data_IF_862190645427
#
_entry.id   IF_862190645427
#
_cell.length_a   1.000
_cell.length_b   1.000
_cell.length_c   1.000
_cell.angle_alpha   90.00
_cell.angle_beta   90.00
_cell.angle_gamma   90.00
#
_symmetry.space_group_name_H-M   'P 1'
#
loop_
_entity.id
_entity.type
_entity.pdbx_description
1 polymer ?
#
# COMPACT_ATOMS: atom_id res chain seq x y z
N UNK A 1 -42.02 -33.35 50.91
CA UNK A 1 -42.33 -33.34 49.66
C UNK A 1 -41.62 -32.40 49.12
N UNK A 2 -40.48 -32.50 47.60
CA UNK A 2 -40.05 -31.54 47.04
C UNK A 2 -38.64 -31.65 47.03
N UNK A 3 -37.65 -32.62 46.27
CA UNK A 3 -36.61 -32.88 46.09
C UNK A 3 -36.46 -32.99 44.46
N UNK A 4 -36.81 -32.18 43.36
CA UNK A 4 -36.65 -32.60 42.11
C UNK A 4 -36.54 -30.94 41.36
N UNK A 5 -35.44 -30.41 41.42
CA UNK A 5 -35.39 -29.27 40.74
C UNK A 5 -33.63 -28.98 40.99
N UNK A 6 -33.14 -29.94 40.17
CA UNK A 6 -32.01 -29.84 40.04
C UNK A 6 -30.97 -31.20 38.64
N UNK A 7 -31.52 -30.84 37.21
CA UNK A 7 -31.02 -31.68 36.59
C UNK A 7 -31.47 -31.35 34.89
N UNK A 8 -31.83 -29.78 34.92
CA UNK A 8 -31.96 -29.48 33.60
C UNK A 8 -31.07 -28.05 33.24
N UNK A 9 -29.60 -28.07 33.88
CA UNK A 9 -28.76 -27.20 33.51
C UNK A 9 -27.47 -27.67 32.86
N UNK A 10 -27.21 -29.20 32.74
CA UNK A 10 -26.22 -29.30 32.45
C UNK A 10 -26.34 -29.87 30.81
N UNK A 11 -27.52 -29.63 30.07
CA UNK A 11 -27.24 -30.23 28.60
C UNK A 11 -27.09 -28.54 27.70
N UNK A 12 -26.60 -27.59 28.00
CA UNK A 12 -26.78 -26.24 27.07
C UNK A 12 -25.49 -26.14 27.06
N UNK A 13 -24.41 -26.77 27.74
CA UNK A 13 -23.06 -26.35 27.68
C UNK A 13 -22.24 -26.36 26.71
N UNK A 14 -22.24 -27.67 25.74
CA UNK A 14 -20.91 -27.97 24.36
C UNK A 14 -21.57 -27.39 23.04
N UNK A 15 -22.58 -26.05 23.12
CA UNK A 15 -23.08 -25.30 21.84
C UNK A 15 -22.10 -24.54 21.19
N UNK A 16 -21.33 -23.52 22.25
CA UNK A 16 -20.61 -22.47 22.33
C UNK A 16 -19.15 -22.62 21.80
N UNK A 17 -18.78 -24.17 21.67
CA UNK A 17 -17.00 -24.03 21.50
C UNK A 17 -17.13 -24.97 19.94
N UNK A 18 -17.65 -24.31 19.25
CA UNK A 18 -17.30 -24.73 17.71
C UNK A 18 -16.94 -23.11 16.89
N UNK A 19 -15.69 -22.36 17.68
CA UNK A 19 -14.98 -21.52 16.74
C UNK A 19 -13.74 -22.26 15.76
N UNK A 20 -14.59 -22.50 14.79
CA UNK A 20 -13.47 -22.87 13.75
C UNK A 20 -12.71 -21.49 13.64
N UNK A 21 -11.46 -21.73 14.20
CA UNK A 21 -10.54 -20.87 13.48
C UNK A 21 -10.26 -21.34 12.02
N UNK A 22 -10.57 -20.96 10.97
CA UNK A 22 -10.74 -21.07 9.83
C UNK A 22 -9.18 -20.65 9.66
N UNK A 23 -8.26 -21.64 9.54
CA UNK A 23 -6.52 -21.38 9.00
C UNK A 23 -6.53 -20.10 8.08
N UNK A 24 -6.42 -19.06 8.18
CA UNK A 24 -6.16 -17.68 7.25
C UNK A 24 -5.38 -18.51 6.38
N UNK A 25 -5.04 -19.13 5.36
CA UNK A 25 -4.22 -19.17 4.47
C UNK A 25 -3.56 -18.21 4.13
N UNK A 26 -1.94 -17.86 4.21
CA UNK A 26 -1.23 -16.79 4.26
C UNK A 26 -1.80 -16.56 2.79
N UNK A 27 -2.39 -15.22 2.40
CA UNK A 27 -2.70 -14.63 1.34
C UNK A 27 -1.19 -14.56 1.20
N UNK A 28 -0.47 -14.78 -0.52
CA UNK A 28 0.80 -15.30 -0.77
C UNK A 28 0.78 -13.60 -0.84
N UNK A 29 1.41 -12.93 0.04
CA UNK A 29 1.67 -11.20 -0.70
C UNK A 29 2.51 -11.70 -2.08
N UNK A 30 2.70 -10.88 -2.61
CA UNK A 30 3.90 -10.23 -4.14
C UNK A 30 4.80 -9.64 -3.31
N UNK A 31 5.55 -9.97 -2.08
CA UNK A 31 6.44 -9.05 -1.60
C UNK A 31 7.39 -10.59 -1.85
N UNK A 32 8.60 -9.44 -2.55
CA UNK A 32 9.67 -10.29 -3.15
C UNK A 32 11.22 -9.23 -2.37
N UNK A 33 11.67 -9.90 -1.66
CA UNK A 33 13.56 -9.05 -1.16
C UNK A 33 14.29 -8.30 -2.45
N UNK A 34 14.66 -7.28 -2.64
CA UNK A 34 15.12 -6.71 -3.78
C UNK A 34 16.60 -7.37 -3.38
N UNK A 35 17.27 -8.15 -4.43
CA UNK A 35 18.93 -9.13 -4.50
C UNK A 35 19.75 -7.50 -4.32
N UNK A 36 20.54 -8.19 -3.16
CA UNK A 36 21.63 -6.74 -2.20
C UNK A 36 22.53 -5.78 -3.81
N UNK A 37 22.66 -6.61 -4.10
CA UNK A 37 23.25 -5.79 -5.41
C UNK A 37 22.48 -4.47 -6.37
N UNK A 38 20.86 -4.67 -6.18
CA UNK A 38 20.52 -3.76 -6.89
C UNK A 38 19.75 -2.72 -5.93
N UNK A 39 19.82 -3.02 -4.45
CA UNK A 39 19.08 -2.30 -3.80
C UNK A 39 19.24 -0.64 -3.48
N UNK A 40 20.41 -0.41 -4.02
CA UNK A 40 21.43 1.26 -3.86
C UNK A 40 20.71 1.67 -5.62
N UNK A 41 20.82 0.73 -6.41
CA UNK A 41 20.62 1.50 -7.88
C UNK A 41 18.97 1.79 -7.69
N UNK A 42 17.89 0.54 -6.75
CA UNK A 42 16.67 1.15 -7.18
C UNK A 42 16.33 1.84 -6.15
N UNK A 43 16.83 2.25 -4.61
CA UNK A 43 16.84 3.56 -4.24
C UNK A 43 17.16 4.24 -4.82
N UNK A 44 18.79 4.88 -5.67
CA UNK A 44 19.12 5.96 -6.34
C UNK A 44 17.44 6.42 -7.12
N UNK A 45 17.37 5.55 -8.32
CA UNK A 45 16.06 5.58 -9.03
C UNK A 45 14.93 5.85 -8.64
N UNK A 46 14.48 5.57 -7.36
CA UNK A 46 13.28 5.87 -6.39
C UNK A 46 13.63 8.05 -5.99
N UNK A 47 14.81 7.76 -5.30
CA UNK A 47 14.79 9.44 -5.38
C UNK A 47 14.87 10.19 -6.62
N UNK A 48 15.21 9.50 -8.33
CA UNK A 48 15.14 10.55 -9.09
C UNK A 48 14.12 10.99 -9.40
N UNK A 49 12.91 10.25 -9.36
CA UNK A 49 11.49 10.02 -9.40
C UNK A 49 11.28 11.23 -8.33
N UNK A 50 11.18 11.06 -7.19
CA UNK A 50 11.08 12.52 -6.34
C UNK A 50 11.35 13.81 -6.52
N UNK A 51 12.64 13.68 -7.18
CA UNK A 51 13.16 14.96 -7.84
C UNK A 51 13.21 16.16 -6.37
N UNK A 52 13.20 15.71 -5.34
CA UNK A 52 13.29 16.63 -4.24
C UNK A 52 15.13 16.98 -4.05
N UNK A 53 14.99 18.51 -4.00
CA UNK A 53 16.45 18.26 -3.96
C UNK A 53 16.75 18.51 -1.84
N UNK A 54 16.18 17.87 -1.66
CA UNK A 54 15.85 17.05 0.21
C UNK A 54 16.14 15.68 0.20
N UNK A 55 16.77 15.13 -0.70
CA UNK A 55 16.98 13.47 -0.76
C UNK A 55 17.87 13.50 0.85
N UNK A 56 18.67 14.03 1.29
CA UNK A 56 19.44 13.78 2.48
C UNK A 56 18.42 13.35 3.56
N UNK A 57 17.33 13.88 3.25
CA UNK A 57 16.15 13.91 4.77
C UNK A 57 16.04 12.35 4.86
N UNK A 58 15.88 11.86 4.27
CA UNK A 58 14.96 10.24 2.96
C UNK A 58 16.25 9.37 3.79
N UNK A 59 17.13 9.61 4.60
CA UNK A 59 17.99 8.15 4.92
C UNK A 59 17.55 7.16 5.99
N UNK A 60 16.62 7.83 6.97
CA UNK A 60 16.23 6.60 7.46
C UNK A 60 14.46 6.59 7.68
N UNK A 61 14.80 5.10 7.58
CA UNK A 61 13.34 4.65 7.21
C UNK A 61 12.34 4.99 6.35
N UNK A 62 12.23 4.57 5.16
CA UNK A 62 11.34 5.02 3.84
C UNK A 62 10.55 4.05 2.99
N UNK A 63 9.05 4.85 3.06
CA UNK A 63 7.99 3.43 2.29
C UNK A 63 7.77 4.61 1.00
N UNK A 64 8.05 4.01 0.21
CA UNK A 64 7.23 4.34 -1.41
C UNK A 64 6.21 3.59 -1.91
N UNK A 65 5.27 4.44 -2.46
CA UNK A 65 3.98 3.64 -3.07
C UNK A 65 4.05 4.71 -4.53
N UNK A 66 4.27 3.75 -5.51
CA UNK A 66 3.80 4.50 -6.81
C UNK A 66 2.91 3.86 -7.22
N UNK A 67 1.45 5.05 -7.65
CA UNK A 67 0.35 4.10 -8.19
C UNK A 67 0.41 4.74 -10.07
N UNK A 68 0.27 3.74 -10.70
CA UNK A 68 0.09 4.02 -12.34
C UNK A 68 -1.25 4.65 -12.66
N UNK A 69 -1.17 5.93 -12.86
CA UNK A 69 -2.60 5.72 -13.15
C UNK A 69 -2.97 5.34 -14.67
N UNK A 70 -2.38 4.54 -15.63
CA UNK A 70 -2.38 4.07 -16.92
C UNK A 70 -1.99 2.15 -16.54
N UNK A 71 -2.60 1.87 -15.03
CA UNK A 71 -1.72 0.61 -14.98
C UNK A 71 -3.33 -0.64 -15.38
N UNK A 72 -2.71 -1.37 -15.66
CA UNK A 72 -3.59 -2.63 -15.80
C UNK A 72 -4.07 -3.38 -14.49
N UNK A 73 -4.13 -3.00 -13.59
CA UNK A 73 -5.10 -2.98 -12.23
C UNK A 73 -5.90 -1.65 -11.78
N UNK A 74 -6.74 -1.48 -12.40
CA UNK A 74 -8.09 -0.16 -12.05
C UNK A 74 -8.14 -0.85 -10.79
N UNK A 75 -8.98 -1.09 -10.58
CA UNK A 75 -9.11 -2.01 -9.00
C UNK A 75 -8.75 -1.55 -7.44
N UNK A 76 -7.26 -1.75 -8.24
CA UNK A 76 -5.87 -1.80 -6.98
C UNK A 76 -5.50 -0.37 -7.48
N UNK A 77 -5.27 0.40 -7.77
CA UNK A 77 -5.34 1.33 -8.64
C UNK A 77 -6.17 2.60 -7.85
N UNK A 78 -7.49 2.56 -8.15
CA UNK A 78 -8.62 3.29 -7.90
C UNK A 78 -8.88 3.07 -6.21
N UNK A 79 -8.78 1.93 -5.76
CA UNK A 79 -8.06 1.86 -4.34
C UNK A 79 -7.23 2.39 -3.69
N UNK A 80 -5.93 2.05 -4.65
CA UNK A 80 -5.26 3.05 -3.49
C UNK A 80 -5.14 4.95 -3.64
N UNK A 81 -5.53 5.21 -4.68
CA UNK A 81 -6.06 6.66 -4.49
C UNK A 81 -7.16 7.01 -3.70
N UNK A 82 -8.50 6.14 -3.39
CA UNK A 82 -9.18 6.50 -2.33
C UNK A 82 -8.80 6.18 -0.95
N UNK A 83 -7.55 5.75 -0.78
CA UNK A 83 -7.02 5.42 0.82
C UNK A 83 -6.25 6.81 0.36
N UNK A 84 -5.35 6.81 -0.13
CA UNK A 84 -4.54 8.25 -0.02
C UNK A 84 -5.37 9.14 0.19
N UNK A 85 -6.25 9.66 -0.62
CA UNK A 85 -7.64 10.61 -0.36
C UNK A 85 -8.03 10.60 1.49
N UNK A 86 -8.22 9.42 1.35
CA UNK A 86 -9.24 9.02 3.00
C UNK A 86 -8.08 9.25 4.42
N UNK A 87 -6.84 8.52 4.17
CA UNK A 87 -5.74 8.95 5.01
C UNK A 87 -4.74 9.64 5.05
N UNK A 88 -4.72 10.61 4.04
CA UNK A 88 -3.94 11.76 3.46
C UNK A 88 -2.82 12.33 4.66
N UNK A 89 -3.95 12.76 5.73
CA UNK A 89 -3.51 13.63 7.03
C UNK A 89 -2.97 12.47 7.97
N UNK A 90 -2.74 10.87 8.03
CA UNK A 90 -2.46 10.37 8.25
C UNK A 90 -1.22 9.85 8.36
N UNK A 91 -0.60 10.04 6.78
CA UNK A 91 0.67 9.61 5.98
C UNK A 91 1.66 10.00 6.88
N UNK A 92 2.60 8.32 7.20
CA UNK A 92 3.59 9.06 8.21
C UNK A 92 4.55 9.89 7.39
N UNK A 93 5.32 10.53 8.18
CA UNK A 93 6.18 11.46 7.46
C UNK A 93 7.04 11.03 6.56
N UNK A 94 7.85 9.67 6.91
CA UNK A 94 8.49 9.30 6.21
C UNK A 94 8.07 8.26 4.85
N UNK A 95 6.43 8.50 4.91
CA UNK A 95 6.08 7.90 3.80
C UNK A 95 5.64 8.68 2.92
N UNK A 96 6.04 7.96 1.44
CA UNK A 96 5.69 9.01 -0.19
C UNK A 96 4.99 8.08 -0.88
N UNK A 97 4.09 8.85 -1.46
CA UNK A 97 2.77 8.24 -2.70
C UNK A 97 3.36 9.17 -3.69
N UNK A 98 3.75 8.70 -4.84
CA UNK A 98 3.90 8.77 -6.09
C UNK A 98 2.90 8.71 -7.21
N UNK A 99 2.28 9.36 -8.18
CA UNK A 99 0.99 9.49 -9.15
C UNK A 99 2.02 9.38 -10.58
N UNK A 100 1.94 8.47 -11.26
CA UNK A 100 2.44 8.36 -12.52
C UNK A 100 1.47 8.00 -13.49
N UNK A 101 2.05 8.44 -14.90
CA UNK A 101 1.30 8.49 -16.15
C UNK A 101 2.05 9.32 -17.17
N UNK A 102 1.64 8.96 -18.27
CA UNK A 102 2.09 9.68 -19.55
C UNK A 102 1.84 10.68 -19.62
N UNK A 103 2.35 11.34 -18.91
CA UNK A 103 1.77 13.01 -18.73
C UNK A 103 0.79 13.87 -17.87
N UNK A 104 1.17 15.03 -17.53
CA UNK A 104 0.43 15.70 -16.66
C UNK A 104 -1.40 15.40 -16.98
N UNK A 105 -1.39 15.73 -18.43
CA UNK A 105 -2.83 15.40 -18.73
C UNK A 105 -3.09 14.19 -18.56
N UNK A 106 -2.66 13.10 -18.69
CA UNK A 106 -3.54 12.23 -18.39
C UNK A 106 -3.61 11.35 -17.08
N UNK A 107 -2.78 11.98 -16.06
CA UNK A 107 -2.99 12.44 -14.68
C UNK A 107 -4.34 13.28 -14.19
N UNK A 108 -4.33 14.40 -14.45
CA UNK A 108 -5.74 15.39 -14.91
C UNK A 108 -6.84 14.81 -15.30
N UNK A 109 -6.79 13.90 -16.37
CA UNK A 109 -7.44 13.22 -17.05
C UNK A 109 -8.18 12.27 -16.17
N UNK A 110 -7.34 11.54 -15.60
CA UNK A 110 -7.94 10.14 -14.21
C UNK A 110 -8.82 10.94 -13.40
N UNK A 111 -7.92 11.51 -12.68
CA UNK A 111 -9.03 12.45 -11.40
C UNK A 111 -10.43 13.32 -12.18
N UNK A 112 -10.52 14.03 -13.35
CA UNK A 112 -11.58 14.62 -13.75
C UNK A 112 -12.77 13.63 -14.29
N UNK A 113 -12.21 12.24 -14.73
CA UNK A 113 -12.93 11.41 -15.08
C UNK A 113 -13.70 10.86 -13.99
N UNK A 114 -13.30 10.41 -13.22
CA UNK A 114 -13.71 9.78 -11.64
C UNK A 114 -13.81 10.63 -10.86
N UNK A 115 -14.00 11.70 -11.15
CA UNK A 115 -14.52 12.94 -10.15
C UNK A 115 -13.99 12.76 -8.77
N UNK A 116 -12.87 12.40 -8.98
CA UNK A 116 -12.22 12.20 -7.87
C UNK A 116 -11.38 13.62 -7.31
N UNK A 117 -11.31 13.66 -5.99
CA UNK A 117 -9.71 14.96 -5.51
C UNK A 117 -8.68 14.38 -5.90
N UNK A 118 -7.91 15.76 -6.60
CA UNK A 118 -6.30 15.20 -6.54
C UNK A 118 -5.81 15.16 -5.05
N UNK A 119 -5.18 14.28 -4.78
CA UNK A 119 -4.47 14.33 -3.37
C UNK A 119 -3.02 15.23 -3.50
N UNK A 120 -3.18 15.89 -2.55
CA UNK A 120 -1.96 17.23 -2.18
C UNK A 120 -1.65 17.00 -1.13
N UNK A 121 -0.04 16.57 -0.38
CA UNK A 121 0.37 16.99 0.69
C UNK A 121 2.08 17.33 0.87
N UNK A 122 2.23 18.47 0.71
CA UNK A 122 3.93 19.03 0.25
C UNK A 122 5.26 17.90 0.92
N UNK A 123 6.07 17.83 -0.16
CA UNK A 123 6.75 16.71 0.41
C UNK A 123 6.10 15.09 0.23
N UNK A 124 5.35 14.67 0.42
CA UNK A 124 5.04 13.65 0.10
C UNK A 124 3.87 12.52 -0.82
N UNK A 125 2.86 13.58 -1.59
CA UNK A 125 2.51 13.32 -2.90
C UNK A 125 3.14 13.85 -3.72
N UNK A 126 4.00 13.21 -4.32
CA UNK A 126 4.93 13.52 -6.02
C UNK A 126 3.68 13.53 -7.28
N UNK A 127 3.86 13.94 -8.17
CA UNK A 127 3.69 13.46 -10.17
C UNK A 127 4.36 13.17 -10.48
N UNK A 128 4.48 12.07 -11.30
CA UNK A 128 5.63 11.84 -12.11
C UNK A 128 4.80 11.90 -13.43
N UNK A 129 4.36 13.19 -14.00
CA UNK A 129 4.55 13.33 -15.40
C UNK A 129 4.82 13.50 -16.47
N UNK A 130 6.71 12.85 -16.07
CA UNK A 130 7.46 12.46 -17.58
C UNK A 130 7.17 10.90 -17.33
N UNK A 131 6.68 9.70 -16.98
CA UNK A 131 6.54 8.72 -16.63
C UNK A 131 8.01 8.30 -16.30
N UNK A 132 9.18 8.79 -15.38
CA UNK A 132 10.32 8.69 -14.93
C UNK A 132 10.18 7.29 -14.09
N UNK A 133 9.39 7.25 -13.66
CA UNK A 133 8.87 5.68 -12.77
C UNK A 133 9.09 4.24 -13.43
N UNK A 134 8.18 4.37 -14.88
CA UNK A 134 8.25 3.44 -15.19
C UNK A 134 9.52 3.09 -16.18
N UNK A 135 10.18 4.34 -16.85
CA UNK A 135 11.28 4.24 -17.96
C UNK A 135 12.41 4.04 -16.94
N UNK A 136 12.56 4.06 -15.40
CA UNK A 136 13.38 3.55 -14.58
C UNK A 136 13.12 2.19 -14.56
N UNK A 137 12.32 1.60 -14.74
CA UNK A 137 12.02 -0.17 -14.29
C UNK A 137 11.18 -0.12 -12.86
N UNK A 138 10.95 1.21 -11.91
CA UNK A 138 10.13 0.66 -10.99
C UNK A 138 8.74 0.30 -10.79
N UNK A 139 8.32 0.51 -12.38
CA UNK A 139 6.90 0.13 -11.73
C UNK A 139 6.60 -1.04 -13.51
N UNK A 140 5.79 -1.82 -13.16
CA UNK A 140 4.79 -2.56 -14.25
C UNK A 140 3.26 -2.10 -14.45
N UNK A 141 2.07 -2.92 -14.17
CA UNK A 141 1.20 -2.74 -14.33
C UNK A 141 0.54 -2.48 -13.21
N UNK A 142 1.43 -2.71 -12.30
CA UNK A 142 0.03 -2.77 -10.66
C UNK A 142 0.73 -1.56 -9.61
N UNK A 143 0.13 -1.02 -9.08
CA UNK A 143 0.87 -0.07 -7.66
C UNK A 143 1.98 -0.84 -7.19
N UNK A 144 3.16 -0.34 -6.49
CA UNK A 144 3.83 -0.82 -6.36
C UNK A 144 4.67 -0.29 -5.15
N UNK A 145 4.76 -0.78 -3.79
CA UNK A 145 5.31 -0.75 -2.69
C UNK A 145 7.18 -0.70 -2.51
N UNK A 146 7.87 0.29 -1.87
CA UNK A 146 8.95 0.10 -1.58
C UNK A 146 9.48 0.11 -0.44
N UNK A 147 10.72 -0.28 0.21
CA UNK A 147 10.72 -0.07 1.87
C UNK A 147 12.20 -0.23 1.93
N UNK A 148 12.41 1.12 1.93
CA UNK A 148 14.05 1.21 1.93
C UNK A 148 14.95 1.71 3.26
N UNK A 149 15.43 1.25 3.41
CA UNK A 149 16.73 1.94 4.63
C UNK A 149 17.61 2.38 4.65
N UNK A 150 18.76 3.32 5.07
CA UNK A 150 20.11 3.76 5.02
C UNK A 150 20.09 4.01 3.07
N UNK A 151 19.14 4.51 2.49
CA UNK A 151 19.40 4.60 1.65
C UNK A 151 19.58 3.28 0.19
N UNK A 152 18.83 2.34 0.73
CA UNK A 152 18.43 0.83 0.39
C UNK A 152 17.39 0.37 -0.06
N UNK A 153 16.78 0.16 -1.20
CA UNK A 153 15.20 -0.52 -1.59
C UNK A 153 15.49 -1.98 -1.06
N UNK A 154 15.13 -2.59 0.28
CA UNK A 154 15.05 -4.10 0.39
C UNK A 154 14.02 -4.56 0.07
N UNK A 155 12.43 -4.05 0.43
CA UNK A 155 11.63 -4.86 0.18
C UNK A 155 10.68 -3.92 -1.41
N UNK A 156 10.29 -4.67 -1.95
CA UNK A 156 8.91 -4.47 -3.04
C UNK A 156 7.89 -5.25 -3.16
N UNK A 157 6.69 -4.42 -3.03
CA UNK A 157 5.61 -5.73 -3.32
C UNK A 157 4.72 -4.88 -3.97
N UNK A 158 4.56 -5.76 -5.51
CA UNK A 158 3.18 -5.53 -6.21
C UNK A 158 2.07 -5.79 -5.53
N UNK A 159 1.40 -4.55 -5.66
CA UNK A 159 -0.02 -4.50 -5.21
C UNK A 159 -1.45 -5.33 -6.25
N UNK A 160 -2.07 -6.54 -5.45
CA UNK A 160 -3.10 -7.27 -6.15
C UNK A 160 -4.20 -7.25 -5.65
N UNK A 161 -5.60 -7.22 -6.30
CA UNK A 161 -6.69 -6.99 -5.59
C UNK A 161 -6.97 -7.70 -4.33
N UNK A 162 -6.70 -9.00 -4.21
CA UNK A 162 -6.76 -9.47 -2.90
C UNK A 162 -5.96 -9.10 -1.44
N UNK A 163 -4.61 -8.01 -2.08
CA UNK A 163 -4.08 -7.94 -0.69
C UNK A 163 -3.60 -6.52 -0.70
N UNK A 164 -4.36 -5.79 -1.62
CA UNK A 164 -4.15 -4.14 -1.53
C UNK A 164 -5.08 -3.51 -0.54
N UNK A 165 -5.70 -4.37 -0.03
CA UNK A 165 -6.52 -3.47 1.27
C UNK A 165 -5.00 -3.65 2.54
N UNK A 166 -4.56 -4.68 2.61
CA UNK A 166 -3.52 -4.99 3.79
C UNK A 166 -2.52 -4.29 3.13
N UNK A 167 -1.83 -4.52 1.75
CA UNK A 167 -0.64 -3.62 1.44
C UNK A 167 -0.90 -2.12 2.20
N UNK A 168 -2.29 -1.47 1.62
CA UNK A 168 -2.33 -0.28 2.25
C UNK A 168 -2.63 0.02 3.51
N UNK A 169 -3.28 -1.15 4.58
CA UNK A 169 -3.28 -0.67 6.10
C UNK A 169 -1.55 -1.03 6.25
N UNK A 170 -0.60 -1.46 5.95
CA UNK A 170 0.42 -1.73 6.61
C UNK A 170 1.14 -0.41 5.84
N UNK A 171 1.42 0.19 4.68
CA UNK A 171 1.58 1.43 4.33
C UNK A 171 1.12 2.51 5.07
N UNK A 172 -0.27 2.48 5.28
CA UNK A 172 -0.93 4.21 5.59
C UNK A 172 -0.85 3.50 8.04
N UNK A 173 -0.15 2.44 8.23
CA UNK A 173 0.01 1.90 9.66
C UNK A 173 -1.66 1.73 10.20
N UNK A 174 -2.29 1.64 9.15
CA UNK A 174 -3.81 1.59 9.91
C UNK A 174 -4.09 0.11 10.73
N UNK A 175 -4.68 0.22 11.80
CA UNK A 175 -5.32 -1.48 12.20
C UNK A 175 -6.12 -1.71 11.34
N UNK A 176 -6.21 -2.79 11.24
CA UNK A 176 -6.62 -3.81 10.59
C UNK A 176 -7.74 -4.39 11.09
N UNK A 177 -9.27 -3.40 11.59
CA UNK A 177 -10.42 -4.09 11.96
C UNK A 177 -10.77 -4.83 10.73
#
# INVERSE_FOLDING_TARGET
MNNKINFLIAIILPVLFSCRSEPQRPIASSSSPIPLNEQQIIFSKLMDVINDSTKSQYKDSLAILIIPIDASCPFCRDRCIDYLNKYLNQLPNNHIAIITGNGMKAIHSYFSSKNKRVPSKDRQVYFDGTNSAYLNNLIFLHPTFYYCNNGKAYEKIKSVPVTVKNDLNRFFQIESN
#
